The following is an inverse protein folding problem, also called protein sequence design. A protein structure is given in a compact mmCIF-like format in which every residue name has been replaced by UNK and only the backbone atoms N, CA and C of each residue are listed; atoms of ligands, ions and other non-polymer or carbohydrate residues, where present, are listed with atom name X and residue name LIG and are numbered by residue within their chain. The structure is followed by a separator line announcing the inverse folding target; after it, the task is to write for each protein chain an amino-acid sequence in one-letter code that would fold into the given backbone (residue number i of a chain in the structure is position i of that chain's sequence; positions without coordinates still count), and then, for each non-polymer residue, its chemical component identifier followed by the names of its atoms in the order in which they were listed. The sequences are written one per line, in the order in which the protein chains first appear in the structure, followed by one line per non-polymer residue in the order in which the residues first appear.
data_IF_144449746350
#
_entry.id   IF_144449746350
#
_cell.length_a   1.000
_cell.length_b   1.000
_cell.length_c   1.000
_cell.angle_alpha   90.00
_cell.angle_beta   90.00
_cell.angle_gamma   90.00
#
_symmetry.space_group_name_H-M   'P 1'
#
loop_
_entity.id
_entity.type
_entity.pdbx_description
1 polymer ?
#
# COMPACT_ATOMS: atom_id res chain seq x y z
N UNK A 1 28.26 -37.04 46.50
CA UNK A 1 28.24 -36.95 44.61
C UNK A 1 27.45 -35.96 44.69
N UNK A 2 27.58 -34.72 44.17
CA UNK A 2 27.14 -33.40 44.07
C UNK A 2 26.78 -33.36 42.14
N UNK A 3 25.39 -33.11 41.96
CA UNK A 3 24.83 -32.72 40.66
C UNK A 3 25.77 -31.12 39.96
N UNK A 4 25.99 -31.66 38.74
CA UNK A 4 27.18 -30.71 37.59
C UNK A 4 25.86 -30.07 37.74
N UNK A 5 26.34 -28.76 37.68
CA UNK A 5 25.27 -27.46 37.50
C UNK A 5 25.65 -27.32 35.62
N UNK A 6 24.20 -27.30 35.01
CA UNK A 6 24.12 -27.22 33.49
C UNK A 6 24.44 -26.08 33.12
N UNK A 7 25.76 -26.18 31.99
CA UNK A 7 26.44 -24.95 31.56
C UNK A 7 25.26 -23.83 30.83
N UNK A 8 24.83 -22.42 31.14
CA UNK A 8 24.22 -21.76 30.40
C UNK A 8 24.46 -21.52 29.50
N UNK A 9 23.30 -21.83 28.25
CA UNK A 9 23.85 -21.74 27.16
C UNK A 9 24.63 -20.48 27.09
N UNK A 10 25.42 -19.69 26.15
CA UNK A 10 25.75 -18.69 25.74
C UNK A 10 24.98 -17.80 24.57
N UNK A 11 23.94 -16.76 24.76
CA UNK A 11 23.09 -16.13 23.77
C UNK A 11 24.63 -16.09 22.33
N UNK A 12 24.73 -16.72 21.25
CA UNK A 12 25.54 -16.01 20.32
C UNK A 12 24.78 -14.77 19.87
N UNK A 13 25.72 -14.01 19.66
CA UNK A 13 25.08 -12.60 19.24
C UNK A 13 25.08 -12.87 17.78
N UNK A 14 24.17 -12.86 17.02
CA UNK A 14 23.51 -13.24 15.41
C UNK A 14 24.97 -12.01 14.98
N UNK A 15 25.94 -12.32 13.95
CA UNK A 15 26.62 -11.44 13.53
C UNK A 15 25.78 -9.82 13.00
N UNK A 16 26.33 -8.55 13.55
CA UNK A 16 26.15 -7.53 12.53
C UNK A 16 25.34 -7.71 11.11
N UNK A 17 25.77 -8.29 10.06
CA UNK A 17 25.28 -8.82 8.83
C UNK A 17 23.89 -9.69 8.77
N UNK A 18 23.96 -10.54 9.49
CA UNK A 18 22.33 -10.98 9.70
C UNK A 18 21.08 -9.81 10.40
N UNK A 19 21.76 -8.75 10.94
CA UNK A 19 20.79 -7.87 11.21
C UNK A 19 20.74 -6.82 10.15
N UNK A 20 21.83 -6.31 9.29
CA UNK A 20 21.78 -5.40 8.18
C UNK A 20 21.07 -6.41 7.01
N UNK A 21 21.11 -7.66 6.65
CA UNK A 21 20.24 -8.53 5.63
C UNK A 21 18.68 -8.35 5.72
N UNK A 22 18.52 -8.54 7.27
CA UNK A 22 17.11 -8.58 7.40
C UNK A 22 16.64 -7.57 7.46
N UNK A 23 17.36 -6.17 7.99
CA UNK A 23 16.95 -4.67 7.40
C UNK A 23 16.67 -4.49 6.09
N UNK A 24 17.72 -4.87 5.46
CA UNK A 24 17.31 -5.22 3.62
C UNK A 24 16.52 -5.19 3.51
N UNK A 25 16.00 -6.93 3.65
CA UNK A 25 14.87 -7.40 3.16
C UNK A 25 13.62 -6.51 3.40
N UNK A 26 13.54 -6.20 4.66
CA UNK A 26 12.27 -5.45 5.41
C UNK A 26 12.04 -3.97 4.23
N UNK A 27 13.53 -3.49 3.43
CA UNK A 27 13.38 -2.46 3.06
C UNK A 27 12.86 -3.13 1.57
N UNK A 28 13.54 -3.59 1.01
CA UNK A 28 12.71 -3.98 -0.45
C UNK A 28 11.59 -4.93 -0.45
N UNK A 29 10.65 -5.36 1.17
CA UNK A 29 9.65 -5.84 0.95
C UNK A 29 8.71 -5.78 1.56
N UNK A 30 7.63 -4.60 0.86
CA UNK A 30 6.34 -3.30 1.85
C UNK A 30 5.67 -4.22 2.25
N UNK A 31 5.01 -5.59 1.10
CA UNK A 31 4.51 -6.40 2.05
C UNK A 31 4.62 -7.18 2.96
N UNK A 32 5.98 -8.14 2.90
CA UNK A 32 6.05 -8.54 3.89
C UNK A 32 6.51 -7.67 5.37
N UNK A 33 6.81 -6.36 4.90
CA UNK A 33 6.72 -5.79 6.22
C UNK A 33 5.11 -5.45 6.81
N UNK A 34 4.58 -5.46 6.09
CA UNK A 34 3.33 -5.38 6.39
C UNK A 34 2.93 -6.69 7.38
N UNK A 35 3.24 -7.50 6.61
CA UNK A 35 2.96 -9.00 7.36
C UNK A 35 3.32 -8.78 8.46
N UNK A 36 5.02 -8.18 8.86
CA UNK A 36 5.57 -8.67 10.12
C UNK A 36 4.85 -7.77 11.18
N UNK A 37 3.88 -6.62 11.21
CA UNK A 37 3.36 -6.09 11.88
C UNK A 37 1.98 -7.04 12.60
N UNK A 38 1.16 -7.92 12.43
CA UNK A 38 0.52 -8.90 12.94
C UNK A 38 -0.86 -7.79 12.89
N UNK A 39 -1.38 -7.80 13.68
CA UNK A 39 -2.88 -7.01 13.82
C UNK A 39 -2.65 -5.38 13.42
N UNK A 40 -1.66 -4.62 14.24
CA UNK A 40 -1.55 -3.51 13.71
C UNK A 40 -1.21 -3.27 12.00
N UNK A 41 -0.86 -3.85 11.61
CA UNK A 41 -1.00 -4.08 9.78
C UNK A 41 -2.04 -4.48 9.19
N UNK A 42 -3.33 -4.76 9.69
CA UNK A 42 -4.61 -4.88 9.07
C UNK A 42 -4.88 -3.72 8.87
N UNK A 43 -5.14 -2.66 9.54
CA UNK A 43 -5.32 -1.07 9.33
C UNK A 43 -4.86 -0.48 8.17
N UNK A 44 -3.42 -0.54 8.27
CA UNK A 44 -2.41 -0.19 7.52
C UNK A 44 -2.36 -0.61 5.76
N UNK A 45 -2.91 -1.86 5.83
CA UNK A 45 -3.18 -2.74 4.43
C UNK A 45 -4.53 -2.34 4.15
N UNK A 46 -5.27 -2.05 4.74
CA UNK A 46 -6.73 -1.44 4.12
C UNK A 46 -6.56 -0.37 4.34
N UNK A 47 -5.71 0.73 4.62
CA UNK A 47 -5.39 1.68 4.00
C UNK A 47 -4.75 2.40 3.20
N UNK A 48 -3.87 0.98 3.14
CA UNK A 48 -2.88 1.31 1.69
C UNK A 48 -4.13 0.85 -0.04
N UNK A 49 -4.92 -0.01 0.32
CA UNK A 49 -5.88 -0.32 -0.90
C UNK A 49 -6.54 0.59 -0.93
N UNK A 50 -6.91 1.66 -0.18
CA UNK A 50 -8.04 2.81 -0.62
C UNK A 50 -7.17 3.67 -0.95
N UNK A 51 -5.72 3.83 -0.71
CA UNK A 51 -5.13 4.90 -1.12
C UNK A 51 -5.04 4.39 -2.83
N UNK A 52 -4.55 3.19 -3.45
CA UNK A 52 -4.44 2.79 -4.23
C UNK A 52 -5.89 3.07 -5.13
N UNK A 53 -6.83 2.60 -4.20
CA UNK A 53 -8.52 2.69 -4.89
C UNK A 53 -8.10 4.10 -5.37
N UNK A 54 -8.34 4.71 -4.39
CA UNK A 54 -8.36 6.28 -4.58
C UNK A 54 -7.29 6.90 -6.05
N UNK A 55 -6.61 6.59 -5.94
CA UNK A 55 -5.50 6.52 -7.24
C UNK A 55 -6.14 6.18 -8.83
N UNK A 56 -7.01 5.31 -9.13
CA UNK A 56 -7.19 4.67 -9.97
C UNK A 56 -6.96 2.94 -10.12
N UNK A 57 -6.69 2.47 -8.80
CA UNK A 57 -6.68 0.82 -9.22
C UNK A 57 -5.06 0.15 -9.16
N UNK A 58 -4.86 -0.58 -9.03
CA UNK A 58 -3.20 -1.85 -9.31
C UNK A 58 -2.54 -1.10 -10.47
N UNK A 59 -3.77 -1.23 -11.28
CA UNK A 59 -2.91 -1.12 -13.14
C UNK A 59 -3.00 0.06 -13.32
N UNK A 60 -3.26 1.22 -13.09
CA UNK A 60 -3.29 2.79 -13.05
C UNK A 60 -2.27 3.12 -12.45
N UNK A 61 -1.10 2.99 -10.84
CA UNK A 61 -0.38 3.70 -10.49
C UNK A 61 0.82 3.42 -10.79
N UNK A 62 1.67 4.47 -11.13
CA UNK A 62 2.89 4.18 -11.81
C UNK A 62 3.72 3.75 -9.94
N UNK A 63 5.66 3.29 -10.51
CA UNK A 63 5.96 2.92 -9.53
C UNK A 63 6.40 4.07 -8.69
N UNK A 64 6.42 5.31 -8.67
CA UNK A 64 6.77 6.58 -7.78
C UNK A 64 5.72 6.84 -7.13
N UNK A 65 4.54 6.64 -7.35
CA UNK A 65 3.39 7.02 -6.60
C UNK A 65 3.08 5.70 -6.07
N UNK A 66 3.71 4.71 -6.08
CA UNK A 66 3.60 3.30 -4.92
C UNK A 66 4.95 3.63 -4.00
N UNK A 67 5.83 4.27 -4.15
CA UNK A 67 7.18 4.61 -3.34
C UNK A 67 6.57 5.85 -2.27
N UNK A 68 6.02 6.19 -2.74
CA UNK A 68 5.75 7.82 -2.13
C UNK A 68 3.96 6.90 -1.17
N UNK A 69 3.04 6.43 -1.88
CA UNK A 69 1.98 5.72 -0.55
C UNK A 69 3.05 4.67 0.31
N UNK A 70 3.93 3.96 0.15
CA UNK A 70 4.32 2.90 0.83
C UNK A 70 5.09 4.01 1.98
N UNK A 71 6.03 4.85 1.60
CA UNK A 71 7.02 6.10 2.49
C UNK A 71 5.73 6.94 2.99
N UNK A 72 4.39 6.90 2.83
CA UNK A 72 3.44 7.91 3.72
C UNK A 72 2.65 6.95 4.44
N UNK A 73 2.68 5.73 4.48
CA UNK A 73 2.15 4.68 5.24
C UNK A 73 2.98 4.32 6.58
N UNK A 74 4.32 4.18 5.88
CA UNK A 74 5.60 4.37 7.24
C UNK A 74 5.43 5.14 8.35
N UNK A 75 5.76 6.52 7.63
CA UNK A 75 5.40 8.10 8.30
C UNK A 75 3.83 7.68 9.25
N UNK A 76 2.54 7.70 8.26
CA UNK A 76 1.59 7.65 9.44
C UNK A 76 1.58 6.06 10.70
N UNK A 77 2.76 4.94 10.32
CA UNK A 77 2.43 4.42 11.24
C UNK A 77 3.59 4.80 12.46
N UNK A 78 4.43 5.47 12.32
CA UNK A 78 5.69 6.53 13.05
C UNK A 78 4.84 7.40 13.81
N UNK A 79 3.31 7.79 13.23
CA UNK A 79 2.74 9.23 13.99
C UNK A 79 1.54 8.35 15.11
N UNK A 80 1.63 7.12 14.70
CA UNK A 80 0.62 6.36 15.79
C UNK A 80 1.26 5.83 16.90
N UNK A 81 2.39 5.13 16.92
CA UNK A 81 3.35 4.88 17.66
C UNK A 81 4.01 6.08 18.46
N UNK A 82 4.05 7.19 18.17
CA UNK A 82 4.50 7.90 18.70
C UNK A 82 3.43 8.73 20.01
N UNK A 83 1.66 8.51 19.18
CA UNK A 83 0.34 8.96 19.81
C UNK A 83 0.32 7.67 21.02
N UNK A 84 0.37 6.43 20.63
CA UNK A 84 0.52 5.32 21.64
C UNK A 84 1.66 5.43 22.59
N UNK A 85 3.09 5.75 22.42
CA UNK A 85 3.57 6.03 23.61
C UNK A 85 3.77 7.25 24.56
N UNK A 86 2.95 8.53 23.98
CA UNK A 86 2.91 9.59 24.69
C UNK A 86 1.22 9.37 25.65
N UNK A 87 0.70 8.73 25.05
CA UNK A 87 -1.07 8.75 25.37
C UNK A 87 -0.84 7.61 26.12
N UNK A 88 -0.46 6.35 26.01
CA UNK A 88 -0.48 4.91 26.45
C UNK A 88 0.50 4.97 27.59
N UNK A 89 1.70 4.80 27.20
CA UNK A 89 2.53 3.99 27.85
C UNK A 89 2.97 5.33 28.93
N UNK A 90 3.08 6.36 28.90
CA UNK A 90 3.76 7.67 29.37
C UNK A 90 2.58 8.26 30.31
N UNK A 91 1.12 8.31 29.65
CA UNK A 91 -0.23 9.07 30.23
C UNK A 91 -0.13 10.49 30.35
N UNK A 92 1.21 10.92 29.86
CA UNK A 92 1.21 12.30 29.87
C UNK A 92 2.62 12.80 29.00
N UNK A 93 2.26 13.64 28.82
CA UNK A 93 3.62 14.49 27.55
C UNK A 93 4.47 14.83 27.90
N UNK A 94 4.54 15.44 29.60
CA UNK A 94 5.83 15.84 29.88
C UNK A 94 6.12 15.05 31.02
N UNK A 95 7.51 14.77 30.81
CA UNK A 95 8.61 13.99 31.52
C UNK A 95 8.54 14.49 32.99
N UNK A 96 8.03 13.70 34.08
CA UNK A 96 7.57 14.62 35.42
C UNK A 96 9.08 14.73 36.05
N UNK A 97 10.24 13.97 35.52
CA UNK A 97 11.36 13.75 36.08
C UNK A 97 12.21 15.07 35.96
N UNK A 98 12.09 15.44 34.67
CA UNK A 98 12.99 16.15 33.92
C UNK A 98 12.06 18.06 33.79
N UNK A 99 10.83 17.62 33.84
CA UNK A 99 10.00 18.96 34.01
C UNK A 99 9.84 19.26 32.84
N UNK A 100 9.99 18.83 31.22
CA UNK A 100 10.09 18.78 30.34
C UNK A 100 8.94 18.38 29.53
N UNK A 101 8.80 18.61 27.80
CA UNK A 101 8.13 17.78 27.27
C UNK A 101 8.98 16.72 26.84
N UNK A 102 8.34 15.56 26.28
CA UNK A 102 9.00 14.80 25.42
C UNK A 102 9.43 15.17 24.44
N UNK A 103 10.93 14.97 23.66
CA UNK A 103 11.31 15.56 22.48
C UNK A 103 10.82 14.48 21.72
N UNK A 104 9.70 13.65 21.53
CA UNK A 104 9.19 12.63 20.43
C UNK A 104 7.56 13.84 20.70
N UNK A 105 7.10 14.37 21.77
CA UNK A 105 6.00 15.32 21.21
C UNK A 105 6.20 16.35 20.15
N UNK A 106 7.86 16.97 20.85
CA UNK A 106 8.10 18.18 19.59
C UNK A 106 8.16 17.38 18.34
N UNK A 107 8.79 16.07 18.25
CA UNK A 107 8.68 15.63 16.57
C UNK A 107 7.58 14.95 15.76
N UNK A 108 6.27 15.20 16.61
CA UNK A 108 5.07 14.87 16.24
C UNK A 108 4.67 15.90 15.00
N UNK A 109 5.30 17.07 15.30
CA UNK A 109 4.58 18.42 14.49
C UNK A 109 4.82 18.25 13.03
N UNK A 110 6.38 18.09 12.92
CA UNK A 110 6.62 17.54 11.45
C UNK A 110 6.48 16.62 11.06
N UNK A 111 6.43 15.40 11.49
CA UNK A 111 5.82 14.11 11.09
C UNK A 111 4.82 14.16 10.75
N UNK A 112 3.66 14.59 11.41
CA UNK A 112 1.61 14.93 11.23
C UNK A 112 1.98 15.94 9.57
N UNK A 113 2.71 16.66 9.59
CA UNK A 113 2.77 17.78 8.63
C UNK A 113 3.12 16.74 7.23
N UNK A 114 3.99 16.39 7.30
CA UNK A 114 5.01 15.20 6.26
C UNK A 114 3.39 14.08 6.03
N UNK A 115 2.48 13.84 6.62
CA UNK A 115 1.65 12.79 6.15
C UNK A 115 0.56 13.87 5.89
N UNK A 116 0.40 14.90 6.39
CA UNK A 116 -0.27 15.40 5.66
C UNK A 116 0.04 16.33 4.04
N UNK A 117 1.21 16.61 3.75
CA UNK A 117 1.55 16.94 2.14
C UNK A 117 1.54 15.56 1.47
N UNK A 118 1.81 14.57 1.78
CA UNK A 118 1.51 13.50 1.00
C UNK A 118 0.37 13.53 0.06
N UNK A 119 -0.65 14.14 0.75
CA UNK A 119 -2.07 13.93 -0.02
C UNK A 119 -2.06 14.83 -1.74
N UNK A 120 -1.69 16.18 -1.12
CA UNK A 120 -1.48 16.82 -2.33
C UNK A 120 -0.68 16.47 -3.53
N UNK A 121 0.62 15.76 -2.81
CA UNK A 121 1.55 15.30 -3.88
C UNK A 121 1.06 14.02 -4.84
N UNK A 122 0.53 13.01 -4.41
CA UNK A 122 -0.08 11.97 -4.74
C UNK A 122 -1.46 12.70 -5.69
N UNK A 123 -2.55 13.67 -4.91
CA UNK A 123 -3.05 14.27 -6.02
C UNK A 123 -2.30 14.55 -7.37
N UNK A 124 -1.15 15.41 -7.51
CA UNK A 124 -0.69 16.44 -8.26
C UNK A 124 0.22 14.96 -9.01
N UNK A 125 0.69 14.13 -8.94
CA UNK A 125 1.24 12.77 -9.42
C UNK A 125 0.03 12.32 -10.59
N UNK A 126 -1.27 12.04 -9.93
CA UNK A 126 -2.45 11.80 -10.69
C UNK A 126 -2.46 12.58 -11.74
N UNK A 127 -2.70 13.79 -11.43
CA UNK A 127 -3.24 14.54 -12.70
C UNK A 127 -2.29 14.54 -13.84
N UNK A 128 -0.81 14.33 -13.34
CA UNK A 128 0.29 14.35 -14.12
C UNK A 128 0.40 13.32 -15.68
N UNK A 129 -0.82 12.12 -14.99
CA UNK A 129 -0.67 11.00 -15.71
C UNK A 129 -1.48 11.43 -16.84
N UNK A 130 -0.54 10.68 -18.18
CA UNK A 130 -1.16 10.97 -19.83
C UNK A 130 -2.18 10.11 -19.38
N UNK A 131 -3.53 11.37 -20.21
CA UNK A 131 -5.15 10.71 -20.25
C UNK A 131 -4.56 9.76 -21.39
N UNK A 132 -6.27 8.67 -20.81
CA UNK A 132 -6.28 8.02 -22.05
C UNK A 132 -6.80 9.05 -23.47
N UNK A 133 -6.46 8.65 -24.41
CA UNK A 133 -6.82 9.44 -25.49
C UNK A 133 -8.41 8.96 -25.65
N UNK A 134 -9.06 9.89 -25.74
CA UNK A 134 -10.65 9.52 -25.89
C UNK A 134 -10.86 9.47 -27.10
N UNK A 135 -11.96 7.92 -27.23
CA UNK A 135 -12.42 7.38 -28.44
C UNK A 135 -12.99 7.83 -28.92
N UNK A 136 -12.86 8.66 -30.11
CA UNK A 136 -13.73 8.80 -31.23
C UNK A 136 -15.26 8.74 -31.33
N UNK A 137 -15.73 9.55 -31.55
CA UNK A 137 -17.33 8.86 -31.19
C UNK A 137 -17.69 7.46 -32.60
N UNK A 138 -16.87 8.04 -33.89
CA UNK A 138 -16.88 6.87 -34.60
C UNK A 138 -16.76 5.47 -34.51
N UNK A 139 -15.76 5.53 -33.73
CA UNK A 139 -14.82 3.77 -33.06
C UNK A 139 -15.41 3.50 -31.86
N UNK A 140 -16.42 4.47 -31.54
CA UNK A 140 -16.95 3.54 -29.80
C UNK A 140 -18.61 3.66 -30.49
N UNK A 141 -18.80 3.98 -31.67
CA UNK A 141 -20.32 3.46 -32.12
C UNK A 141 -20.36 2.36 -32.97
N UNK A 142 -18.83 1.92 -33.65
CA UNK A 142 -18.23 0.62 -34.08
C UNK A 142 -18.50 -0.94 -33.15
N UNK A 143 -17.47 -0.12 -31.34
CA UNK A 143 -17.70 -1.05 -30.57
C UNK A 143 -19.17 -1.52 -30.18
N UNK A 144 -19.75 -0.71 -30.47
CA UNK A 144 -21.56 -0.71 -29.37
C UNK A 144 -22.18 -1.67 -30.79
N UNK A 145 -21.83 -1.45 -31.96
CA UNK A 145 -22.51 -2.26 -32.79
C UNK A 145 -22.24 -3.96 -32.85
N UNK A 146 -23.08 -4.43 -32.34
CA UNK A 146 -23.06 -6.20 -32.08
C UNK A 146 -23.27 -6.31 -33.71
N UNK A 147 -22.79 -7.80 -34.20
CA UNK A 147 -22.85 -8.16 -35.39
C UNK A 147 -24.52 -8.62 -35.24
N UNK A 148 -25.29 -8.05 -35.79
CA UNK A 148 -27.24 -8.79 -35.71
C UNK A 148 -26.70 -9.47 -36.55
N UNK A 149 -26.97 -10.75 -35.88
CA UNK A 149 -27.36 -12.27 -36.54
C UNK A 149 -27.81 -12.18 -37.80
N UNK A 150 -27.01 -12.09 -39.39
CA UNK A 150 -27.45 -12.27 -40.26
C UNK A 150 -28.73 -13.65 -40.65
N UNK A 151 -29.85 -13.01 -40.93
CA UNK A 151 -30.34 -14.18 -41.33
C UNK A 151 -30.25 -15.15 -42.29
N UNK A 152 -30.04 -16.42 -41.98
CA UNK A 152 -29.76 -17.39 -42.27
C UNK A 152 -31.19 -17.60 -43.60
N UNK A 153 -30.47 -17.35 -44.64
CA UNK A 153 -31.26 -17.31 -46.37
C UNK A 153 -31.75 -18.32 -46.23
N UNK A 154 -32.96 -18.86 -46.04
CA UNK A 154 -33.94 -19.63 -46.75
C UNK A 154 -34.12 -19.01 -48.35
N UNK A 155 -32.91 -19.91 -48.91
CA UNK A 155 -32.81 -20.17 -49.92
C UNK A 155 -33.97 -21.29 -50.49
N UNK A 156 -35.38 -21.62 -50.47
CA UNK A 156 -35.59 -22.68 -50.98
C UNK A 156 -35.64 -22.61 -52.27
N UNK A 157 -34.65 -23.27 -52.80
CA UNK A 157 -34.92 -23.80 -54.20
C UNK A 157 -35.90 -24.44 -54.50
N UNK A 158 -36.44 -23.84 -56.06
CA UNK A 158 -37.92 -24.05 -56.46
C UNK A 158 -38.11 -25.74 -57.13
N UNK A 159 -38.83 -26.18 -56.78
CA UNK A 159 -39.10 -27.21 -57.16
C UNK A 159 -40.32 -27.27 -58.04
N UNK A 160 -39.55 -27.30 -59.15
CA UNK A 160 -41.13 -26.83 -60.71
C UNK A 160 -40.43 -28.18 -61.87
N UNK A 161 -41.28 -29.36 -61.54
CA UNK A 161 -42.25 -30.07 -62.83
C UNK A 161 -40.67 -31.13 -63.86
N UNK A 162 -41.13 -32.24 -63.44
CA UNK A 162 -41.14 -33.51 -64.90
C UNK A 162 -40.34 -34.57 -64.46
N UNK A 163 -41.37 -35.82 -64.81
CA UNK A 163 -42.10 -36.51 -65.25
C UNK A 163 -43.31 -37.69 -64.54
#
# INVERSE_FOLDING_TARGET
MTPSNPRRKRNYQAHGFHALQRALEAIQDFDKWLESRGEAGKPLRTLRAQMIQNQGGESAITAHERIAIDATLKTYLYLFLIDDFVLIEQGTPVNRRDRRLFNVVLQRGPIYEAVMKAGPILNELRKSRPKKEPILLPDYLKSKAKPTPELVASGQDGSEATK
#
